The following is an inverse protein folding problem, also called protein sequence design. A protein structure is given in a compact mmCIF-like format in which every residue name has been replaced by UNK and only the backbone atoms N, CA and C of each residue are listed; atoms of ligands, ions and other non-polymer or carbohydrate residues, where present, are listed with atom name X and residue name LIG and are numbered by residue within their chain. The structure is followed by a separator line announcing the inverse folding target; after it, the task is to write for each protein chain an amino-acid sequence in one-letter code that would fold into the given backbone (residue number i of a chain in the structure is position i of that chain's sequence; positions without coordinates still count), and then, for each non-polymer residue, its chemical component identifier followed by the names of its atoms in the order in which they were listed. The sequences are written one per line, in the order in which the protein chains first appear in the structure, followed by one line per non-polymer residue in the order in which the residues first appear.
data_IF_201973973621
#
_entry.id   IF_201973973621
#
_cell.length_a   1.000
_cell.length_b   1.000
_cell.length_c   1.000
_cell.angle_alpha   90.00
_cell.angle_beta   90.00
_cell.angle_gamma   90.00
#
_symmetry.space_group_name_H-M   'P 1'
#
loop_
_entity.id
_entity.type
_entity.pdbx_description
1 polymer ?
#
# COMPACT_ATOMS: atom_id res chain seq x y z
N UNK A 1 -15.70 -20.05 -10.56
CA UNK A 1 -14.53 -19.66 -11.28
C UNK A 1 -14.44 -17.94 -11.14
N UNK A 2 -14.23 -17.55 -9.94
CA UNK A 2 -14.61 -16.24 -9.14
C UNK A 2 -13.88 -15.26 -9.37
N UNK A 3 -14.57 -14.56 -9.97
CA UNK A 3 -14.28 -13.01 -10.42
C UNK A 3 -13.33 -12.12 -9.19
N UNK A 4 -12.27 -12.17 -9.47
CA UNK A 4 -11.24 -11.41 -8.64
C UNK A 4 -11.17 -9.98 -9.28
N UNK A 5 -12.27 -9.44 -9.28
CA UNK A 5 -12.14 -7.89 -9.93
C UNK A 5 -12.17 -6.94 -8.64
N UNK A 6 -12.33 -7.78 -7.44
CA UNK A 6 -12.24 -6.96 -6.06
C UNK A 6 -10.84 -6.91 -5.07
N UNK A 7 -9.70 -7.19 -5.59
CA UNK A 7 -8.17 -7.38 -5.12
C UNK A 7 -7.48 -6.07 -5.45
N UNK A 8 -8.07 -4.90 -5.88
CA UNK A 8 -7.69 -3.32 -6.19
C UNK A 8 -8.19 -2.44 -4.90
N UNK A 9 -7.22 -1.78 -4.32
CA UNK A 9 -7.04 -1.24 -3.43
C UNK A 9 -6.44 0.80 -4.07
N UNK A 10 -7.21 1.66 -4.10
CA UNK A 10 -6.91 2.98 -3.98
C UNK A 10 -6.37 3.49 -2.83
N UNK A 11 -5.47 4.15 -2.88
CA UNK A 11 -4.36 4.81 -2.20
C UNK A 11 -5.58 5.25 -1.17
N UNK A 12 -6.69 5.86 -1.04
CA UNK A 12 -7.33 5.92 0.29
C UNK A 12 -8.28 4.65 1.01
N UNK A 13 -8.38 3.88 0.50
CA UNK A 13 -8.94 2.61 1.30
C UNK A 13 -7.27 1.33 1.78
N UNK A 14 -6.57 1.81 0.94
CA UNK A 14 -4.78 1.19 1.55
C UNK A 14 -4.31 1.80 2.78
N UNK A 15 -4.66 3.30 2.36
CA UNK A 15 -4.74 3.92 3.68
C UNK A 15 -5.16 3.45 4.95
N UNK A 16 -6.86 3.15 4.85
CA UNK A 16 -7.66 2.73 6.20
C UNK A 16 -6.78 1.12 6.29
N UNK A 17 -6.50 0.58 5.20
CA UNK A 17 -5.92 -0.88 5.01
C UNK A 17 -4.80 -0.94 6.00
N UNK A 18 -4.50 -0.58 6.13
CA UNK A 18 -2.64 -0.39 6.23
C UNK A 18 -2.71 0.23 8.31
N UNK A 19 -3.52 1.24 7.78
CA UNK A 19 -3.90 2.32 9.08
C UNK A 19 -3.03 2.93 8.76
N UNK A 20 -1.99 3.21 7.97
CA UNK A 20 -0.97 4.10 7.61
C UNK A 20 -1.48 5.55 7.34
N UNK A 21 -1.97 6.80 7.67
CA UNK A 21 -1.51 8.34 7.01
C UNK A 21 -0.64 8.25 5.43
N UNK A 22 -2.12 8.42 4.91
CA UNK A 22 -2.24 8.90 3.19
C UNK A 22 -0.56 9.41 2.60
N UNK A 23 -0.38 10.50 3.22
CA UNK A 23 0.88 11.24 3.42
C UNK A 23 2.28 10.23 3.32
N UNK A 24 2.01 9.46 4.24
CA UNK A 24 3.06 8.54 4.70
C UNK A 24 3.21 7.74 2.93
N UNK A 25 1.93 7.38 2.83
CA UNK A 25 1.68 6.14 1.80
C UNK A 25 1.89 7.03 0.64
N UNK A 26 1.93 8.30 0.23
CA UNK A 26 2.14 8.86 -0.76
C UNK A 26 4.11 8.70 -0.87
N UNK A 27 4.45 9.12 0.04
CA UNK A 27 6.03 8.97 0.21
C UNK A 27 6.69 7.23 -0.39
N UNK A 28 6.16 6.60 0.43
CA UNK A 28 6.69 4.99 0.18
C UNK A 28 5.84 4.75 -1.34
N UNK A 29 5.41 5.46 -1.77
CA UNK A 29 4.92 5.25 -3.54
C UNK A 29 5.69 5.92 -4.14
N UNK A 30 6.08 7.16 -3.85
CA UNK A 30 7.43 7.82 -4.69
C UNK A 30 8.34 6.86 -4.37
N UNK A 31 8.97 6.80 -3.43
CA UNK A 31 9.86 5.71 -2.84
C UNK A 31 9.95 4.50 -3.80
N UNK A 32 8.80 3.83 -4.23
CA UNK A 32 9.03 2.84 -4.78
C UNK A 32 8.65 1.30 -3.51
N UNK A 33 8.86 1.42 -2.46
CA UNK A 33 9.19 1.04 -1.10
C UNK A 33 8.05 0.02 -0.96
N UNK A 34 6.81 0.34 -1.55
CA UNK A 34 5.36 -0.24 -1.48
C UNK A 34 4.78 -0.74 -3.08
N UNK A 35 4.21 -1.94 -3.37
CA UNK A 35 3.65 -2.27 -4.39
C UNK A 35 2.40 -1.63 -4.99
N UNK A 36 2.84 -0.93 -6.13
CA UNK A 36 1.99 0.25 -6.67
C UNK A 36 1.91 -0.12 -8.27
N UNK A 37 0.67 0.33 -8.95
CA UNK A 37 0.59 0.49 -10.29
C UNK A 37 0.17 1.87 -10.58
N UNK A 38 0.49 2.66 -11.33
CA UNK A 38 -0.27 4.07 -11.83
C UNK A 38 -0.74 3.79 -13.36
N UNK A 39 -1.87 3.73 -12.96
CA UNK A 39 -3.16 3.97 -13.84
C UNK A 39 -3.62 5.10 -14.52
N UNK A 40 -2.84 5.71 -15.36
CA UNK A 40 -3.59 6.75 -15.93
C UNK A 40 -3.00 7.98 -14.43
N UNK A 41 -3.93 8.48 -13.88
CA UNK A 41 -4.00 9.67 -13.22
C UNK A 41 -3.86 9.17 -11.90
N UNK A 42 -4.26 7.91 -11.48
CA UNK A 42 -4.36 7.22 -10.22
C UNK A 42 -3.42 6.20 -9.83
N UNK A 43 -3.19 6.06 -8.38
CA UNK A 43 -2.08 4.94 -8.01
C UNK A 43 -3.35 3.63 -7.67
N UNK A 44 -2.97 2.12 -7.76
CA UNK A 44 -3.80 1.54 -7.60
C UNK A 44 -2.79 0.06 -6.74
N UNK A 45 -3.22 -0.62 -5.95
CA UNK A 45 -2.44 -1.54 -5.42
C UNK A 45 -3.59 -2.89 -5.27
N UNK A 46 -2.86 -3.66 -5.72
CA UNK A 46 -3.48 -5.09 -5.52
C UNK A 46 -3.16 -5.65 -4.49
N UNK A 47 -4.20 -5.84 -3.47
CA UNK A 47 -4.08 -6.55 -2.10
C UNK A 47 -3.56 -7.59 -1.69
N UNK A 48 -3.58 -8.73 -2.86
CA UNK A 48 -2.81 -10.03 -2.70
C UNK A 48 -1.02 -9.18 -2.73
N UNK A 49 -0.99 -8.12 -3.70
CA UNK A 49 0.78 -7.80 -3.71
C UNK A 49 1.00 -7.19 -2.26
N UNK A 50 0.01 -6.78 -1.73
CA UNK A 50 0.38 -6.04 -0.43
C UNK A 50 0.48 -6.65 0.87
N UNK A 51 -0.31 -7.54 0.65
CA UNK A 51 -0.15 -8.69 1.58
C UNK A 51 1.00 -9.02 1.55
N UNK A 52 1.01 -9.81 0.51
CA UNK A 52 2.55 -10.58 0.40
C UNK A 52 3.88 -9.48 0.88
N UNK A 53 3.56 -8.10 -0.09
CA UNK A 53 4.80 -7.37 0.92
C UNK A 53 4.88 -6.94 2.27
N UNK A 54 3.75 -7.34 2.97
CA UNK A 54 3.93 -7.31 4.30
C UNK A 54 4.28 -8.61 4.67
N UNK A 55 4.27 -9.45 4.42
CA UNK A 55 4.64 -10.54 5.11
C UNK A 55 6.30 -10.82 4.74
N UNK A 56 6.26 -10.08 3.51
CA UNK A 56 7.95 -9.89 3.24
C UNK A 56 8.54 -8.94 3.91
N UNK A 57 8.16 -7.95 4.16
CA UNK A 57 8.66 -6.92 5.26
C UNK A 57 8.54 -7.25 6.66
N UNK A 58 8.16 -8.36 7.06
CA UNK A 58 7.99 -8.42 8.64
C UNK A 58 9.78 -8.45 8.94
N UNK A 59 10.70 -8.84 8.01
CA UNK A 59 12.01 -8.97 8.43
C UNK A 59 12.72 -7.26 8.87
N UNK A 60 12.35 -5.97 8.39
CA UNK A 60 12.60 -5.02 8.33
C UNK A 60 11.67 -3.86 8.67
N UNK A 61 11.79 -4.11 10.41
CA UNK A 61 10.84 -2.75 10.96
C UNK A 61 11.45 -1.19 10.67
N UNK A 62 10.90 -0.23 10.05
CA UNK A 62 11.35 1.00 10.43
C UNK A 62 10.49 1.49 11.61
N UNK A 63 10.90 2.54 12.53
CA UNK A 63 10.73 3.07 12.97
C UNK A 63 9.69 4.50 12.74
N UNK A 64 8.58 3.88 13.58
CA UNK A 64 7.13 5.32 13.59
C UNK A 64 7.54 6.02 14.54
N UNK A 65 8.40 7.30 14.29
CA UNK A 65 8.07 8.32 15.01
C UNK A 65 6.88 9.14 14.62
N UNK A 66 6.53 8.93 15.60
CA UNK A 66 5.25 9.88 15.94
C UNK A 66 5.80 11.02 15.79
N UNK A 67 4.99 11.79 15.41
CA UNK A 67 4.64 13.42 15.64
C UNK A 67 3.31 13.94 15.59
N UNK A 68 2.89 13.85 16.49
CA UNK A 68 2.25 14.85 17.61
C UNK A 68 0.74 14.74 17.95
#
# INVERSE_FOLDING_TARGET
MDEKTGDVLTIGELSVYLKIPKSTLYKLVREGKIPSQKVGRHWRFRKKAIDRWLDETRVEEPDTKEEQ
#
